data_IF_883377119096
#
_entry.id   IF_883377119096
#
_cell.length_a   1.000
_cell.length_b   1.000
_cell.length_c   1.000
_cell.angle_alpha   90.00
_cell.angle_beta   90.00
_cell.angle_gamma   90.00
#
_symmetry.space_group_name_H-M   'P 1'
#
loop_
_entity.id
_entity.type
_entity.pdbx_description
1 polymer ?
#
# COMPACT_ATOMS: atom_id res chain seq x y z
N UNK A 1 -5.99 13.98 18.13
CA UNK A 1 -7.40 13.09 17.71
C UNK A 1 -6.69 11.85 17.10
N UNK A 2 -6.86 10.96 17.88
CA UNK A 2 -6.36 9.57 18.17
C UNK A 2 -7.58 9.08 16.68
N UNK A 3 -6.70 8.35 16.12
CA UNK A 3 -6.94 7.21 14.81
C UNK A 3 -7.77 6.31 15.51
N UNK A 4 -9.48 6.23 15.28
CA UNK A 4 -10.01 5.10 16.03
C UNK A 4 -10.07 4.10 15.00
N UNK A 5 -9.34 2.86 15.40
CA UNK A 5 -8.92 1.89 14.51
C UNK A 5 -9.80 0.77 14.10
N UNK A 6 -11.30 1.24 15.24
CA UNK A 6 -12.28 0.17 15.28
C UNK A 6 -12.94 -0.06 13.78
N UNK A 7 -11.78 -0.92 12.89
CA UNK A 7 -12.31 -0.98 11.89
C UNK A 7 -12.77 -2.43 11.85
N UNK A 8 -13.76 -2.88 11.18
CA UNK A 8 -14.30 -4.65 10.87
C UNK A 8 -13.00 -4.76 9.71
N UNK A 9 -12.05 -5.18 10.64
CA UNK A 9 -10.82 -5.73 9.92
C UNK A 9 -11.01 -7.03 9.47
N UNK A 10 -11.93 -7.50 8.78
CA UNK A 10 -12.06 -8.36 7.95
C UNK A 10 -11.10 -9.02 7.06
N UNK A 11 -10.42 -10.28 6.83
CA UNK A 11 -9.63 -10.60 5.61
C UNK A 11 -10.00 -10.32 4.30
N UNK A 12 -11.23 -9.61 4.02
CA UNK A 12 -11.70 -8.96 2.71
C UNK A 12 -11.12 -7.36 2.68
N UNK A 13 -11.14 -6.91 3.91
CA UNK A 13 -11.30 -5.66 4.02
C UNK A 13 -12.09 -4.54 4.21
N UNK A 14 -12.29 -3.51 4.57
CA UNK A 14 -13.72 -2.79 4.13
C UNK A 14 -13.68 -1.58 2.82
N UNK A 15 -14.91 -0.72 2.87
CA UNK A 15 -15.22 -0.03 1.85
C UNK A 15 -15.35 1.30 2.13
N UNK A 16 -14.21 2.13 2.00
CA UNK A 16 -14.54 3.83 2.24
C UNK A 16 -15.13 4.37 0.82
N UNK A 17 -15.83 5.14 0.68
CA UNK A 17 -16.53 6.54 0.33
C UNK A 17 -15.64 7.89 0.56
N UNK A 18 -15.14 7.84 -0.60
CA UNK A 18 -13.66 9.09 -0.42
C UNK A 18 -15.15 10.41 -0.64
N UNK A 19 -14.61 11.60 -0.33
CA UNK A 19 -15.02 12.99 -0.72
C UNK A 19 -15.70 13.31 -1.78
N UNK A 20 -15.10 12.34 -2.87
CA UNK A 20 -15.62 12.70 -4.25
C UNK A 20 -16.34 11.66 -4.76
N UNK A 21 -16.71 10.36 -3.83
CA UNK A 21 -18.02 10.08 -4.19
C UNK A 21 -17.77 8.37 -4.87
N UNK A 22 -16.36 8.25 -4.65
CA UNK A 22 -15.38 7.42 -5.37
C UNK A 22 -15.54 6.36 -3.93
N UNK A 23 -15.01 5.06 -4.06
CA UNK A 23 -15.05 3.65 -3.16
C UNK A 23 -13.87 3.09 -3.50
N UNK A 24 -13.35 3.07 -2.16
CA UNK A 24 -11.77 2.17 -1.87
C UNK A 24 -12.22 1.08 -1.05
N UNK A 25 -11.50 0.21 -1.51
CA UNK A 25 -11.73 -0.96 -0.24
C UNK A 25 -9.62 -0.77 0.41
N UNK A 26 -10.09 -0.91 1.48
CA UNK A 26 -8.62 -0.96 2.52
C UNK A 26 -8.71 -2.35 3.45
N UNK A 27 -7.81 -3.02 2.69
CA UNK A 27 -7.07 -4.46 3.38
C UNK A 27 -5.92 -4.57 3.56
N UNK A 28 -5.39 -5.73 4.32
CA UNK A 28 -4.14 -5.90 3.96
C UNK A 28 -3.14 -6.61 2.90
N UNK A 29 -2.06 -6.04 2.90
CA UNK A 29 -1.55 -6.42 1.92
C UNK A 29 -1.13 -8.11 1.54
N UNK A 30 -1.15 -8.60 0.58
CA UNK A 30 -0.70 -10.04 0.22
C UNK A 30 0.25 -9.91 -1.03
N UNK A 31 0.87 -10.84 -0.63
CA UNK A 31 2.10 -11.37 -1.99
C UNK A 31 1.25 -11.08 -3.29
N UNK A 32 0.30 -11.93 -3.30
CA UNK A 32 -0.35 -11.31 -4.94
C UNK A 32 -0.19 -10.00 -5.35
N UNK A 33 -0.15 -9.12 -4.59
CA UNK A 33 -0.26 -8.06 -4.93
C UNK A 33 0.46 -7.18 -5.64
N UNK A 34 1.97 -7.88 -5.78
CA UNK A 34 2.69 -7.46 -5.91
C UNK A 34 3.38 -6.67 -7.06
N UNK A 35 2.74 -7.22 -8.36
CA UNK A 35 2.47 -6.67 -9.52
C UNK A 35 1.39 -5.47 -9.42
N UNK A 36 0.25 -5.74 -9.02
CA UNK A 36 -0.44 -3.97 -8.30
C UNK A 36 0.15 -2.95 -8.08
N UNK A 37 1.15 -3.04 -6.88
CA UNK A 37 1.60 -2.07 -6.36
C UNK A 37 3.10 -2.12 -7.32
N UNK A 38 3.65 -2.43 -7.85
CA UNK A 38 4.81 -2.21 -9.06
C UNK A 38 3.86 -1.17 -10.39
N UNK A 39 2.57 -1.70 -10.38
CA UNK A 39 1.86 -0.65 -11.05
C UNK A 39 1.39 0.55 -10.94
N UNK A 40 1.08 1.08 -9.24
CA UNK A 40 0.95 2.24 -8.84
C UNK A 40 2.35 2.47 -8.60
N UNK A 41 3.70 2.35 -8.56
CA UNK A 41 4.61 3.20 -8.16
C UNK A 41 4.46 3.67 -9.62
N UNK A 42 4.38 3.49 -10.80
CA UNK A 42 4.55 3.73 -12.20
C UNK A 42 3.79 4.62 -12.37
N UNK A 43 2.77 5.32 -11.73
CA UNK A 43 1.81 6.24 -11.84
C UNK A 43 2.10 7.22 -10.57
N UNK A 44 3.04 7.18 -10.15
CA UNK A 44 3.54 8.10 -9.32
C UNK A 44 4.13 9.51 -9.65
N UNK A 45 4.45 10.44 -9.59
CA UNK A 45 4.82 11.49 -10.02
C UNK A 45 6.28 11.02 -9.16
N UNK A 46 7.68 11.75 -9.68
CA UNK A 46 9.01 11.39 -9.51
C UNK A 46 9.18 12.22 -7.80
N UNK A 47 8.54 13.71 -7.37
CA UNK A 47 8.65 13.77 -6.15
C UNK A 47 7.84 13.09 -5.17
N UNK A 48 6.71 12.52 -5.65
CA UNK A 48 5.73 11.44 -4.83
C UNK A 48 6.63 9.86 -4.63
N UNK A 49 7.56 9.62 -5.61
CA UNK A 49 8.52 8.53 -5.36
C UNK A 49 9.78 8.94 -4.50
N UNK A 50 10.12 10.00 -4.84
CA UNK A 50 11.38 10.75 -3.65
C UNK A 50 11.01 10.59 -2.25
N UNK A 51 9.66 11.24 -2.20
CA UNK A 51 9.10 11.69 -0.71
C UNK A 51 8.75 10.11 0.12
N UNK A 52 8.51 9.35 -0.48
CA UNK A 52 7.92 7.86 -0.23
C UNK A 52 9.54 6.64 -0.04
N UNK A 53 10.38 7.35 -0.36
CA UNK A 53 11.74 6.16 -0.72
C UNK A 53 12.98 6.58 -0.24
N UNK A 54 13.15 7.97 -0.29
CA UNK A 54 13.89 9.34 -0.13
C UNK A 54 15.37 9.08 -1.46
N UNK A 55 14.96 8.54 -2.09
CA UNK A 55 15.44 8.02 -3.58
C UNK A 55 14.54 8.32 -4.78
N UNK A 56 15.56 8.52 -5.78
CA UNK A 56 15.00 9.34 -6.95
C UNK A 56 14.82 8.00 -8.13
N UNK A 57 13.81 7.04 -7.51
CA UNK A 57 13.64 5.41 -8.32
C UNK A 57 12.78 5.52 -9.22
N UNK A 58 13.09 5.01 -10.66
CA UNK A 58 12.62 5.25 -11.95
C UNK A 58 11.95 3.57 -11.74
N UNK A 59 11.91 2.68 -11.21
CA UNK A 59 11.36 1.61 -10.68
C UNK A 59 11.31 0.85 -9.54
N UNK A 60 10.01 0.40 -9.40
CA UNK A 60 10.37 -0.57 -8.27
C UNK A 60 11.05 -1.77 -8.09
N UNK A 61 11.58 -2.22 -7.54
CA UNK A 61 12.46 -3.71 -7.43
C UNK A 61 11.91 -4.73 -7.34
N UNK A 62 11.61 -5.98 -7.44
CA UNK A 62 11.29 -7.01 -6.59
C UNK A 62 11.31 -7.20 -5.78
N UNK A 63 12.01 -7.08 -5.32
CA UNK A 63 12.70 -6.94 -3.91
C UNK A 63 12.25 -6.34 -3.19
N UNK A 64 12.12 -4.66 -3.61
CA UNK A 64 11.39 -4.21 -2.53
C UNK A 64 9.40 -4.39 -2.68
N UNK A 65 9.21 -4.63 -3.82
CA UNK A 65 7.70 -5.27 -3.96
C UNK A 65 7.53 -6.04 -3.22
N UNK A 66 8.29 -6.89 -3.22
CA UNK A 66 7.92 -8.61 -2.32
C UNK A 66 8.04 -8.04 -0.39
N UNK A 67 9.03 -6.86 -0.56
CA UNK A 67 8.84 -6.24 1.20
C UNK A 67 7.79 -5.47 1.53
N UNK A 68 7.06 -4.55 0.11
CA UNK A 68 5.44 -4.17 0.57
C UNK A 68 4.58 -4.96 0.43
N UNK A 69 4.36 -6.46 0.21
CA UNK A 69 3.65 -7.24 0.40
C UNK A 69 3.71 -8.67 0.76
N UNK A 70 4.52 -9.00 1.60
CA UNK A 70 5.03 -9.99 2.78
C UNK A 70 5.05 -9.59 3.72
N UNK A 71 4.07 -9.23 4.37
CA UNK A 71 3.99 -8.94 5.93
C UNK A 71 3.62 -9.62 6.83
N UNK A 72 4.52 -9.97 7.53
CA UNK A 72 4.11 -11.57 8.26
C UNK A 72 3.93 -11.01 9.98
N UNK A 73 4.00 -9.48 10.13
CA UNK A 73 3.20 -8.85 11.82
C UNK A 73 4.35 -9.95 12.56
N UNK A 74 5.26 -10.38 12.22
CA UNK A 74 6.29 -10.82 13.14
C UNK A 74 7.70 -10.56 13.39
N UNK A 75 8.26 -10.33 12.26
CA UNK A 75 9.78 -9.86 12.10
C UNK A 75 9.39 -8.50 10.81
N UNK A 76 8.85 -8.55 9.96
CA UNK A 76 8.47 -7.45 8.86
C UNK A 76 6.58 -6.62 9.11
N UNK A 77 6.94 -6.01 9.20
CA UNK A 77 5.94 -4.99 9.72
C UNK A 77 5.60 -3.74 8.82
N UNK A 78 3.95 -3.58 8.60
CA UNK A 78 3.93 -2.40 7.52
C UNK A 78 2.63 -1.13 8.72
#
# INVERSE_FOLDING_TARGET
MQPVWDLPLSSAGIVVKLSNGGRVRIRPARVSDSDTVKAGFARLSEESRYNRFFSARSKLSDSLATSLTDIDHETHFA
#
